data_IF_658357638268
#
_entry.id   IF_658357638268
#
_cell.length_a   1.000
_cell.length_b   1.000
_cell.length_c   1.000
_cell.angle_alpha   90.00
_cell.angle_beta   90.00
_cell.angle_gamma   90.00
#
_symmetry.space_group_name_H-M   'P 1'
#
loop_
_entity.id
_entity.type
_entity.pdbx_description
1 polymer ?
#
# COMPACT_ATOMS: atom_id res chain seq x y z
N UNK A 1 49.38 10.73 27.59
CA UNK A 1 48.63 11.43 26.89
C UNK A 1 48.57 11.14 25.40
N UNK A 2 47.26 11.00 24.93
CA UNK A 2 46.50 10.74 23.91
C UNK A 2 46.01 9.45 23.08
N UNK A 3 45.14 9.21 23.50
CA UNK A 3 44.11 7.96 23.11
C UNK A 3 43.74 8.57 22.00
N UNK A 4 44.23 7.75 20.74
CA UNK A 4 43.68 8.32 19.10
C UNK A 4 42.15 7.33 18.79
N UNK A 5 41.04 7.92 18.97
CA UNK A 5 40.08 7.27 19.26
C UNK A 5 39.65 7.12 17.41
N UNK A 6 39.78 6.45 16.68
CA UNK A 6 39.48 6.33 15.50
C UNK A 6 37.99 5.78 15.48
N UNK A 7 37.19 7.31 14.93
CA UNK A 7 35.72 7.27 14.65
C UNK A 7 35.39 7.23 13.13
N UNK A 8 35.06 5.81 13.18
CA UNK A 8 34.57 5.15 11.84
C UNK A 8 32.86 5.89 11.21
N UNK A 9 33.14 7.27 11.07
CA UNK A 9 32.60 7.51 9.98
C UNK A 9 31.49 6.69 8.75
N UNK A 10 30.24 5.98 9.73
CA UNK A 10 29.47 4.74 8.28
C UNK A 10 28.38 6.21 7.64
N UNK A 11 29.30 6.84 6.87
CA UNK A 11 28.55 7.86 5.84
C UNK A 11 27.64 6.54 5.27
N UNK A 12 25.92 7.15 5.33
CA UNK A 12 25.21 6.15 4.96
C UNK A 12 24.90 6.99 3.78
N UNK A 13 25.80 6.66 2.49
CA UNK A 13 25.55 7.35 1.26
C UNK A 13 24.18 7.05 0.67
N UNK A 14 22.93 8.22 1.26
CA UNK A 14 22.16 7.64 0.54
C UNK A 14 21.96 7.96 -1.54
N UNK A 15 21.73 7.37 -2.06
CA UNK A 15 21.62 7.70 -3.51
C UNK A 15 21.44 8.68 -3.90
N UNK A 16 22.66 9.74 -4.24
CA UNK A 16 22.25 11.10 -4.96
C UNK A 16 22.02 11.13 -5.77
N UNK A 17 20.61 10.97 -5.86
CA UNK A 17 19.85 10.65 -7.95
C UNK A 17 20.54 12.44 -8.51
N UNK A 18 21.16 11.88 -9.74
CA UNK A 18 21.97 13.17 -10.24
C UNK A 18 20.80 14.19 -11.12
N UNK A 19 19.88 13.58 -11.91
CA UNK A 19 18.69 14.07 -12.74
C UNK A 19 17.43 14.00 -12.10
N UNK A 20 16.40 15.45 -11.66
CA UNK A 20 15.32 15.43 -11.53
C UNK A 20 14.32 15.95 -13.20
N UNK A 21 13.63 15.37 -14.05
CA UNK A 21 13.08 15.80 -14.95
C UNK A 21 11.15 15.85 -14.44
N UNK A 22 11.01 16.37 -14.22
CA UNK A 22 9.40 17.43 -14.40
C UNK A 22 8.81 16.85 -15.80
N UNK A 23 7.80 16.32 -15.48
CA UNK A 23 7.03 16.08 -16.88
C UNK A 23 5.40 17.01 -16.58
N UNK A 24 4.77 17.13 -15.57
CA UNK A 24 3.82 17.64 -15.13
C UNK A 24 4.10 18.85 -14.04
N UNK A 25 3.77 20.01 -14.24
CA UNK A 25 3.34 21.08 -12.93
C UNK A 25 2.57 21.58 -13.42
N UNK A 26 1.33 21.45 -12.73
CA UNK A 26 0.14 22.74 -12.35
C UNK A 26 -0.19 22.58 -11.32
N UNK A 27 -0.84 24.12 -10.52
CA UNK A 27 -1.32 24.83 -9.50
C UNK A 27 -0.87 23.75 -8.47
N UNK A 28 0.61 23.47 -8.43
CA UNK A 28 1.52 23.35 -7.12
C UNK A 28 1.11 21.65 -7.13
N UNK A 29 0.70 20.71 -8.08
CA UNK A 29 0.98 19.22 -8.33
C UNK A 29 1.87 18.99 -9.25
N UNK A 30 2.83 18.52 -8.68
CA UNK A 30 4.06 17.94 -9.57
C UNK A 30 4.06 16.51 -10.00
N UNK A 31 4.40 15.81 -11.23
CA UNK A 31 4.98 14.69 -11.25
C UNK A 31 6.04 14.95 -12.42
N UNK A 32 7.12 13.86 -11.83
CA UNK A 32 8.19 13.46 -12.50
C UNK A 32 9.09 12.76 -12.17
N UNK A 33 10.54 12.12 -12.61
CA UNK A 33 11.47 11.58 -12.36
C UNK A 33 12.74 12.02 -11.81
N UNK A 34 13.40 10.83 -10.96
CA UNK A 34 14.71 10.69 -11.15
C UNK A 34 15.04 9.66 -11.78
N UNK A 35 16.58 9.93 -12.30
CA UNK A 35 17.63 8.54 -12.49
C UNK A 35 19.37 8.76 -12.51
N UNK A 36 19.59 7.49 -12.26
CA UNK A 36 21.04 7.55 -12.34
C UNK A 36 21.47 6.05 -12.89
N UNK A 37 22.30 6.37 -13.42
CA UNK A 37 23.15 5.14 -14.35
C UNK A 37 24.00 4.48 -13.03
N UNK A 38 23.43 3.51 -12.79
CA UNK A 38 24.29 2.39 -11.87
C UNK A 38 24.87 1.51 -12.45
N UNK A 39 25.58 1.06 -13.76
CA UNK A 39 26.40 0.50 -13.97
C UNK A 39 26.04 0.32 -15.80
N UNK A 40 26.99 -0.52 -16.51
CA UNK A 40 27.32 -1.01 -17.37
C UNK A 40 27.22 -3.24 -17.37
N UNK A 41 26.38 -3.48 -17.74
CA UNK A 41 27.11 -4.73 -18.06
C UNK A 41 26.93 -5.17 -19.62
N UNK A 42 27.14 -6.76 -19.69
CA UNK A 42 26.97 -7.33 -21.04
C UNK A 42 25.83 -8.58 -20.39
N UNK A 43 24.67 -8.68 -21.76
CA UNK A 43 23.74 -9.71 -21.28
C UNK A 43 24.54 -11.02 -21.93
N UNK A 44 24.36 -12.22 -21.38
CA UNK A 44 24.54 -13.57 -21.22
C UNK A 44 24.24 -14.13 -22.70
N UNK A 45 23.03 -13.69 -22.94
CA UNK A 45 21.96 -14.11 -24.64
C UNK A 45 22.77 -13.18 -25.80
N UNK A 46 23.66 -12.05 -25.45
CA UNK A 46 24.16 -10.98 -25.84
C UNK A 46 25.73 -10.67 -25.88
N UNK A 47 26.48 -11.37 -25.70
CA UNK A 47 27.79 -10.98 -24.89
C UNK A 47 28.67 -9.65 -25.79
N UNK A 48 28.30 -10.07 -27.40
CA UNK A 48 28.41 -8.40 -28.10
C UNK A 48 28.21 -7.36 -27.56
N UNK A 49 27.00 -6.99 -26.92
CA UNK A 49 26.26 -5.68 -26.72
C UNK A 49 26.20 -5.83 -25.20
N UNK A 50 26.56 -4.71 -24.90
CA UNK A 50 26.98 -3.81 -23.79
C UNK A 50 25.30 -3.01 -23.61
N UNK A 51 24.66 -3.08 -21.99
CA UNK A 51 23.96 -2.33 -21.96
C UNK A 51 24.10 -1.61 -20.39
N UNK A 52 23.66 0.25 -20.56
CA UNK A 52 23.63 0.82 -19.75
C UNK A 52 22.62 0.45 -18.53
N UNK A 53 22.92 0.07 -17.06
CA UNK A 53 21.86 0.06 -16.33
C UNK A 53 21.69 0.96 -15.49
N UNK A 54 20.06 1.67 -15.70
CA UNK A 54 19.44 3.12 -14.69
C UNK A 54 18.53 2.55 -13.89
N UNK A 55 18.72 3.43 -12.78
CA UNK A 55 17.77 2.70 -11.03
C UNK A 55 17.15 4.03 -11.39
N UNK A 56 15.63 4.00 -11.49
CA UNK A 56 14.60 4.87 -11.58
C UNK A 56 13.70 4.69 -10.75
N UNK A 57 13.65 6.37 -10.17
CA UNK A 57 12.60 6.57 -9.09
C UNK A 57 11.61 8.12 -9.49
N UNK A 58 9.62 7.28 -9.72
CA UNK A 58 9.52 8.19 -9.84
C UNK A 58 8.72 9.08 -8.62
N UNK A 59 8.12 10.55 -9.02
CA UNK A 59 7.53 11.56 -7.77
C UNK A 59 6.18 12.36 -7.82
N UNK A 60 5.62 12.15 -6.98
CA UNK A 60 4.23 13.16 -7.17
C UNK A 60 4.21 13.95 -6.01
N UNK A 61 4.48 15.27 -5.93
CA UNK A 61 4.19 16.20 -5.04
C UNK A 61 3.03 17.11 -5.62
N UNK A 62 2.36 17.52 -3.74
CA UNK A 62 1.43 18.54 -3.75
C UNK A 62 1.93 19.63 -2.85
N UNK A 63 2.14 20.22 -3.27
CA UNK A 63 2.79 21.79 -2.73
C UNK A 63 1.50 22.69 -2.15
N UNK A 64 0.52 22.31 -2.50
CA UNK A 64 -1.12 22.91 -1.88
C UNK A 64 -1.13 22.63 -0.26
N UNK A 65 -1.64 23.74 -0.13
CA UNK A 65 -2.59 23.34 1.39
C UNK A 65 -3.95 22.82 1.36
N UNK A 66 -4.39 22.14 0.21
CA UNK A 66 -5.42 21.42 -0.26
C UNK A 66 -4.94 19.47 -0.78
N UNK A 67 -5.75 18.99 -0.28
CA UNK A 67 -5.38 17.22 -0.41
C UNK A 67 -6.17 17.18 -2.00
N UNK A 68 -5.89 16.33 -2.82
CA UNK A 68 -6.16 16.23 -4.05
C UNK A 68 -6.76 14.70 -4.30
N UNK A 69 -7.87 14.76 -4.80
CA UNK A 69 -8.44 13.62 -5.38
C UNK A 69 -8.30 13.30 -6.89
N UNK A 70 -7.99 12.14 -7.32
CA UNK A 70 -7.56 11.40 -8.70
C UNK A 70 -8.86 11.14 -8.87
N UNK A 71 -9.08 11.09 -10.19
CA UNK A 71 -10.56 10.99 -10.71
C UNK A 71 -10.19 9.76 -11.29
N UNK A 72 -9.14 9.63 -11.98
CA UNK A 72 -8.45 8.40 -12.85
C UNK A 72 -7.70 7.09 -12.34
N UNK A 73 -7.15 6.43 -12.51
CA UNK A 73 -7.11 5.45 -11.19
C UNK A 73 -5.52 5.54 -11.94
N UNK A 74 -4.65 6.04 -12.75
CA UNK A 74 -3.04 5.62 -12.68
C UNK A 74 -2.81 6.91 -13.73
N UNK A 75 -1.91 7.63 -12.83
CA UNK A 75 -0.61 8.14 -13.83
C UNK A 75 -0.20 7.07 -14.30
N UNK A 76 1.05 7.04 -15.43
CA UNK A 76 1.56 6.05 -15.82
C UNK A 76 2.97 6.34 -16.77
N UNK A 77 3.71 6.08 -16.67
CA UNK A 77 5.20 6.30 -17.03
C UNK A 77 5.99 5.23 -17.67
N UNK A 78 6.27 5.11 -19.09
CA UNK A 78 6.63 3.78 -20.05
C UNK A 78 8.19 4.45 -20.65
N UNK A 79 9.37 3.57 -20.21
CA UNK A 79 10.35 3.65 -20.75
C UNK A 79 10.32 2.25 -21.30
N UNK A 80 11.56 2.60 -23.10
CA UNK A 80 11.87 1.85 -23.45
C UNK A 80 13.21 1.00 -23.31
N UNK A 81 12.59 -0.07 -22.73
CA UNK A 81 13.77 -0.91 -22.30
C UNK A 81 14.15 -1.71 -23.64
N UNK A 82 16.21 -2.21 -23.82
CA UNK A 82 16.59 -2.82 -24.60
C UNK A 82 16.54 -4.41 -23.72
N UNK A 83 16.27 -5.39 -24.33
CA UNK A 83 16.74 -6.87 -23.92
C UNK A 83 17.01 -7.50 -24.94
N UNK A 84 17.94 -8.78 -24.29
CA UNK A 84 18.34 -9.94 -25.49
C UNK A 84 17.39 -11.23 -25.61
N UNK A 85 17.21 -11.74 -26.50
CA UNK A 85 15.94 -12.58 -26.60
C UNK A 85 17.37 -13.71 -26.23
N UNK A 86 17.04 -15.23 -25.90
CA UNK A 86 17.74 -16.37 -26.06
C UNK A 86 18.50 -16.83 -27.49
N UNK A 87 17.79 -15.95 -28.57
CA UNK A 87 18.33 -16.60 -29.83
C UNK A 87 19.51 -15.46 -30.09
N UNK A 88 19.88 -14.90 -29.26
CA UNK A 88 20.79 -13.62 -29.36
C UNK A 88 20.53 -12.46 -29.81
N UNK A 89 19.28 -11.92 -30.12
CA UNK A 89 18.65 -11.24 -31.39
C UNK A 89 18.24 -9.93 -29.97
N UNK A 90 18.73 -8.70 -30.39
CA UNK A 90 18.41 -7.56 -30.07
C UNK A 90 17.25 -7.18 -30.10
N UNK A 91 16.13 -6.88 -29.09
CA UNK A 91 14.87 -6.46 -28.99
C UNK A 91 14.74 -5.17 -28.34
N UNK A 92 13.88 -4.29 -27.96
CA UNK A 92 12.99 -3.16 -27.46
C UNK A 92 12.07 -3.57 -27.11
N UNK A 93 11.27 -3.90 -25.94
CA UNK A 93 9.98 -3.36 -25.75
C UNK A 93 9.83 -1.71 -24.72
N UNK A 94 8.22 -1.06 -24.97
CA UNK A 94 8.25 -0.62 -23.54
C UNK A 94 8.21 -1.44 -22.45
N UNK A 95 8.95 -1.59 -21.53
CA UNK A 95 9.27 -1.86 -20.30
C UNK A 95 7.97 -1.27 -19.65
N UNK A 96 6.75 -1.88 -18.98
CA UNK A 96 5.77 -0.82 -18.41
C UNK A 96 6.55 -0.71 -17.16
N UNK A 97 6.97 0.41 -16.39
CA UNK A 97 7.57 1.03 -15.43
C UNK A 97 6.02 1.46 -14.62
N UNK A 98 5.26 0.63 -14.59
CA UNK A 98 3.63 1.08 -13.55
C UNK A 98 4.70 1.05 -12.21
N UNK A 99 4.22 2.42 -12.22
CA UNK A 99 4.52 3.19 -11.02
C UNK A 99 2.87 2.83 -10.47
N UNK A 100 2.77 2.27 -9.36
CA UNK A 100 2.15 1.65 -8.16
C UNK A 100 2.13 3.22 -7.84
N UNK A 101 2.12 4.33 -8.24
CA UNK A 101 1.62 5.82 -7.89
C UNK A 101 0.24 5.92 -6.68
N UNK A 102 -0.09 5.09 -7.58
CA UNK A 102 -1.60 4.51 -7.13
C UNK A 102 -2.09 3.27 -6.83
N UNK A 103 -0.38 2.20 -5.67
CA UNK A 103 -1.63 1.29 -4.98
C UNK A 103 -2.08 2.46 -3.96
N UNK A 104 -3.61 1.73 -3.70
CA UNK A 104 -4.47 2.91 -2.75
C UNK A 104 -4.31 3.22 -1.65
N UNK A 105 -3.37 4.10 -1.39
CA UNK A 105 -2.78 4.66 0.37
C UNK A 105 -4.10 5.17 0.50
N UNK A 106 -4.51 5.23 1.85
CA UNK A 106 -5.70 6.22 2.72
C UNK A 106 -6.86 6.49 2.29
N UNK A 107 -7.77 6.08 2.59
CA UNK A 107 -9.28 6.98 2.58
C UNK A 107 -9.12 7.52 3.63
N UNK A 108 -8.77 9.02 3.20
CA UNK A 108 -9.42 10.32 4.24
C UNK A 108 -10.67 9.72 3.99
N UNK A 109 -11.91 9.41 4.59
CA UNK A 109 -13.36 9.46 5.41
C UNK A 109 -14.13 10.36 4.42
N UNK A 110 -14.83 9.10 3.27
CA UNK A 110 -16.02 9.46 2.85
C UNK A 110 -16.37 8.65 3.14
N UNK A 111 -18.07 8.36 4.00
CA UNK A 111 -18.60 7.59 4.70
C UNK A 111 -19.17 6.34 4.18
N UNK A 112 -17.93 5.53 3.44
CA UNK A 112 -18.37 4.56 2.31
C UNK A 112 -17.46 3.75 2.36
N UNK A 113 -16.87 2.71 3.39
CA UNK A 113 -15.73 1.24 3.13
C UNK A 113 -16.51 0.77 2.36
N UNK A 114 -16.12 0.58 0.75
CA UNK A 114 -16.25 -0.38 -0.37
C UNK A 114 -15.27 -1.00 -0.27
N UNK A 115 -15.54 -2.28 0.68
CA UNK A 115 -14.72 -3.53 0.80
C UNK A 115 -15.07 -4.53 -0.50
N UNK A 116 -14.04 -5.01 -1.12
CA UNK A 116 -13.96 -6.06 -2.01
C UNK A 116 -14.02 -5.52 -3.67
N UNK A 117 -13.16 -5.87 -4.39
CA UNK A 117 -13.31 -6.50 -6.05
C UNK A 117 -13.96 -5.67 -6.61
N UNK A 118 -13.94 -4.30 -7.27
CA UNK A 118 -14.77 -3.50 -8.17
C UNK A 118 -13.69 -2.03 -8.29
N UNK A 119 -12.87 -1.72 -7.59
CA UNK A 119 -12.57 -0.50 -6.91
C UNK A 119 -12.48 0.59 -7.76
N UNK A 120 -13.68 2.12 -7.97
CA UNK A 120 -12.81 3.07 -8.63
C UNK A 120 -11.40 3.18 -7.36
N UNK A 121 -10.51 3.34 -7.29
CA UNK A 121 -9.61 3.43 -6.47
C UNK A 121 -9.86 5.23 -6.54
N UNK A 122 -10.04 5.74 -5.60
CA UNK A 122 -10.17 7.34 -5.42
C UNK A 122 -8.29 7.42 -4.79
N UNK A 123 -7.36 7.72 -5.33
CA UNK A 123 -6.05 8.21 -4.71
C UNK A 123 -5.86 9.43 -4.44
N UNK A 124 -5.46 9.66 -2.74
CA UNK A 124 -5.28 10.87 -2.53
C UNK A 124 -3.87 11.13 -2.43
N UNK A 125 -3.75 12.53 -2.58
CA UNK A 125 -2.23 12.97 -2.07
C UNK A 125 -2.42 14.17 -1.41
N UNK A 126 -2.02 14.07 0.13
CA UNK A 126 -2.42 15.21 1.11
C UNK A 126 -1.50 16.39 0.77
N UNK A 127 -2.17 17.29 1.30
CA UNK A 127 -1.72 18.82 1.17
C UNK A 127 0.16 18.94 1.70
N UNK A 128 0.72 19.31 1.08
CA UNK A 128 2.18 19.63 1.20
C UNK A 128 2.93 18.10 1.04
N UNK A 129 2.45 16.69 0.60
CA UNK A 129 2.63 15.42 0.73
C UNK A 129 3.83 15.72 -0.64
N UNK A 130 4.67 14.44 -0.93
CA UNK A 130 5.53 13.74 -1.57
C UNK A 130 5.76 11.84 -1.61
N UNK A 131 5.31 11.86 -2.45
CA UNK A 131 5.66 10.05 -2.84
C UNK A 131 6.11 9.91 -4.00
N UNK A 132 7.10 8.76 -3.46
CA UNK A 132 7.84 8.38 -4.30
C UNK A 132 8.09 6.69 -4.44
N UNK A 133 7.94 6.31 -5.82
CA UNK A 133 8.29 4.56 -6.18
C UNK A 133 9.59 4.49 -4.94
N UNK A 134 9.16 3.00 -5.02
CA UNK A 134 10.78 2.22 -4.78
C UNK A 134 11.51 2.38 -6.37
N UNK A 135 12.84 2.24 -6.19
CA UNK A 135 13.67 2.36 -7.31
C UNK A 135 13.48 1.40 -8.29
N UNK A 136 13.41 1.66 -9.50
CA UNK A 136 13.61 0.36 -10.51
C UNK A 136 14.30 0.70 -11.36
N UNK A 137 15.13 -0.93 -12.03
CA UNK A 137 16.01 -0.79 -13.48
C UNK A 137 15.37 -0.97 -14.20
N UNK A 138 16.28 -0.08 -15.45
CA UNK A 138 16.34 -0.25 -16.52
C UNK A 138 17.67 -0.52 -17.61
N UNK A 139 17.66 -1.06 -18.62
CA UNK A 139 18.61 -1.11 -19.66
C UNK A 139 18.36 -0.62 -21.06
N UNK A 140 19.30 0.24 -21.18
CA UNK A 140 19.58 0.11 -22.69
C UNK A 140 20.74 0.24 -23.12
N UNK A 141 21.00 -0.21 -24.67
CA UNK A 141 21.95 -0.25 -25.16
C UNK A 141 23.28 0.90 -24.72
N UNK A 142 24.15 0.48 -24.20
CA UNK A 142 25.59 1.50 -23.91
C UNK A 142 25.70 2.46 -24.83
N UNK A 143 25.85 3.61 -24.74
CA UNK A 143 26.17 4.88 -25.50
C UNK A 143 25.01 5.41 -26.00
N UNK A 144 23.64 4.78 -26.15
CA UNK A 144 22.98 5.41 -26.46
C UNK A 144 22.38 6.45 -25.25
N UNK A 145 21.35 7.54 -25.24
CA UNK A 145 21.15 8.21 -24.68
C UNK A 145 19.52 7.69 -23.80
N UNK A 146 19.64 8.24 -22.83
CA UNK A 146 18.36 7.92 -22.05
C UNK A 146 17.21 8.40 -22.84
N UNK A 147 16.39 6.99 -22.49
CA UNK A 147 15.14 7.39 -23.28
C UNK A 147 14.09 8.13 -22.23
N UNK A 148 13.35 9.19 -23.39
CA UNK A 148 12.48 9.91 -23.11
C UNK A 148 11.00 8.94 -22.51
N UNK A 149 10.57 8.98 -21.43
CA UNK A 149 9.33 8.29 -21.54
C UNK A 149 8.27 8.60 -21.74
N UNK A 150 7.11 7.73 -22.33
CA UNK A 150 5.88 8.27 -22.55
C UNK A 150 5.06 8.21 -20.98
N UNK A 151 4.10 9.04 -20.98
CA UNK A 151 3.33 9.37 -20.14
C UNK A 151 2.17 10.04 -19.88
N UNK A 152 1.11 9.81 -18.75
CA UNK A 152 -0.79 10.39 -18.74
C UNK A 152 -0.14 10.47 -17.10
N UNK A 153 -0.62 11.52 -17.28
CA UNK A 153 -1.03 12.66 -15.44
C UNK A 153 -2.59 12.14 -15.18
N UNK A 154 -3.06 11.14 -14.84
CA UNK A 154 -4.84 10.87 -14.29
C UNK A 154 -5.33 12.76 -13.63
N UNK A 155 -7.05 12.81 -14.49
CA UNK A 155 -7.45 14.10 -14.04
C UNK A 155 -7.65 14.26 -12.74
N UNK A 156 -7.55 15.47 -11.86
CA UNK A 156 -7.67 15.60 -10.34
C UNK A 156 -8.43 16.60 -9.90
N UNK A 157 -8.42 16.89 -8.87
CA UNK A 157 -9.07 17.66 -8.02
C UNK A 157 -8.57 18.45 -6.60
N UNK A 158 -8.23 19.70 -6.63
CA UNK A 158 -8.16 19.58 -4.93
C UNK A 158 -9.59 19.39 -4.08
N UNK A 159 -9.79 18.89 -3.05
CA UNK A 159 -10.46 18.49 -1.92
C UNK A 159 -10.31 19.32 -0.41
N UNK A 160 -11.44 19.38 0.13
CA UNK A 160 -11.05 19.63 1.49
C UNK A 160 -11.15 18.39 2.23
N UNK A 161 -10.13 18.51 3.81
CA UNK A 161 -10.15 17.36 3.81
C UNK A 161 -11.25 17.60 5.44
N UNK A 162 -11.86 16.68 5.84
CA UNK A 162 -13.15 16.74 6.92
C UNK A 162 -11.96 16.75 8.04
N UNK A 163 -11.88 18.40 9.02
CA UNK A 163 -10.90 18.64 9.84
C UNK A 163 -10.56 17.82 11.21
N UNK A 164 -9.17 17.09 11.11
CA UNK A 164 -8.87 16.41 12.32
C UNK A 164 -8.73 17.09 13.51
N UNK A 165 -9.14 17.85 13.50
CA UNK A 165 -8.78 19.31 14.65
C UNK A 165 -8.91 19.10 16.49
N UNK A 166 -10.29 17.78 16.10
CA UNK A 166 -10.62 17.46 17.70
C UNK A 166 -10.44 16.01 18.54
N UNK A 167 -9.81 15.52 17.11
CA UNK A 167 -9.16 13.88 18.15
C UNK A 167 -8.45 13.76 18.91
N UNK A 168 -8.16 14.25 20.68
CA UNK A 168 -7.23 13.89 21.20
C UNK A 168 -6.87 12.51 21.10
N UNK A 169 -5.60 12.85 20.88
CA UNK A 169 -4.74 12.01 21.04
C UNK A 169 -4.54 11.37 22.50
N UNK A 170 -5.60 10.37 22.85
CA UNK A 170 -5.50 9.54 23.94
C UNK A 170 -4.70 8.28 23.64
N UNK A 171 -3.53 8.24 23.86
CA UNK A 171 -2.98 7.00 23.28
C UNK A 171 -3.10 5.81 24.10
N UNK A 172 -4.30 4.87 24.08
CA UNK A 172 -4.34 3.90 24.44
C UNK A 172 -3.30 2.58 24.37
N UNK A 173 -2.68 2.26 25.12
CA UNK A 173 -1.57 1.09 25.40
C UNK A 173 -3.03 0.07 24.90
N UNK A 174 -2.67 -0.88 24.08
CA UNK A 174 -3.42 -2.07 23.70
C UNK A 174 -2.89 -3.11 24.83
N UNK A 175 -3.95 -3.59 25.96
CA UNK A 175 -3.06 -4.62 26.76
C UNK A 175 -3.00 -5.70 25.93
N UNK A 176 -1.87 -5.97 26.46
CA UNK A 176 -1.20 -7.59 25.97
C UNK A 176 -2.10 -8.77 26.76
N UNK A 177 -3.00 -9.19 25.72
CA UNK A 177 -4.09 -10.33 26.12
C UNK A 177 -3.15 -11.14 26.60
N UNK A 178 -3.16 -11.28 28.51
CA UNK A 178 -2.67 -12.70 29.41
C UNK A 178 -3.89 -13.82 29.51
N UNK A 179 -4.11 -14.15 28.97
CA UNK A 179 -5.12 -15.51 29.05
C UNK A 179 -5.72 -16.30 28.09
N UNK A 180 -4.29 -17.09 27.01
CA UNK A 180 -5.04 -17.70 26.02
C UNK A 180 -5.57 -19.15 26.59
N UNK A 181 -6.76 -19.34 26.73
CA UNK A 181 -7.12 -20.40 26.86
C UNK A 181 -8.94 -19.65 26.86
N UNK A 182 -9.14 -19.70 25.06
CA UNK A 182 -10.58 -18.94 24.99
C UNK A 182 -11.02 -19.74 23.73
N UNK A 183 -11.88 -20.58 23.67
CA UNK A 183 -12.66 -21.41 22.36
C UNK A 183 -12.72 -20.20 20.93
N UNK A 184 -11.79 -19.65 20.43
CA UNK A 184 -11.86 -18.49 20.02
C UNK A 184 -13.38 -19.06 18.80
N UNK A 185 -13.56 -20.24 18.45
CA UNK A 185 -14.29 -20.82 17.50
C UNK A 185 -15.64 -20.60 17.79
N UNK A 186 -15.45 -20.79 19.45
CA UNK A 186 -17.06 -20.69 19.35
C UNK A 186 -17.43 -18.70 20.44
N UNK A 187 -16.90 -17.98 20.46
CA UNK A 187 -17.29 -16.37 20.44
C UNK A 187 -17.49 -15.87 19.19
N UNK A 188 -16.20 -15.98 18.19
CA UNK A 188 -16.37 -15.71 17.35
C UNK A 188 -17.77 -15.48 16.24
N UNK A 189 -18.21 -16.69 16.39
CA UNK A 189 -19.80 -16.91 15.81
C UNK A 189 -20.81 -15.52 16.56
N UNK A 190 -21.45 -15.03 15.08
CA UNK A 190 -22.09 -13.83 15.30
C UNK A 190 -22.13 -13.14 14.34
N UNK A 191 -23.06 -12.25 14.05
CA UNK A 191 -23.10 -10.90 13.11
C UNK A 191 -22.27 -9.66 13.78
N UNK A 192 -20.69 -9.57 13.43
CA UNK A 192 -20.22 -8.33 13.60
C UNK A 192 -19.95 -7.46 12.60
N UNK A 193 -19.96 -5.94 12.55
CA UNK A 193 -20.55 -4.80 11.84
C UNK A 193 -18.54 -3.94 12.04
N UNK A 194 -17.99 -4.21 11.23
CA UNK A 194 -17.09 -3.34 11.02
C UNK A 194 -17.02 -1.60 11.49
N UNK A 195 -16.34 -1.26 12.12
CA UNK A 195 -16.53 -0.19 12.93
C UNK A 195 -15.56 0.58 13.04
N UNK A 196 -14.10 0.56 12.82
CA UNK A 196 -12.91 1.16 12.62
C UNK A 196 -11.70 0.16 12.06
N UNK A 197 -10.96 1.21 11.35
CA UNK A 197 -9.71 0.28 10.52
C UNK A 197 -8.45 1.77 11.46
N UNK A 198 -7.13 0.60 10.87
CA UNK A 198 -6.02 1.53 11.64
C UNK A 198 -5.03 0.69 11.67
N UNK A 199 -3.55 1.30 11.40
CA UNK A 199 -2.21 1.05 11.56
C UNK A 199 -1.79 0.35 12.76
N UNK A 200 -1.34 -0.68 12.50
CA UNK A 200 -0.16 -1.40 13.63
C UNK A 200 1.11 -0.99 13.35
N UNK A 201 1.85 -0.06 13.62
CA UNK A 201 2.82 0.26 13.66
C UNK A 201 3.94 0.39 14.76
N UNK A 202 5.44 -0.63 14.83
CA UNK A 202 5.94 -0.59 15.86
C UNK A 202 5.47 -0.83 17.22
N UNK A 203 3.92 -1.87 17.26
CA UNK A 203 3.33 -2.54 18.13
C UNK A 203 2.00 -0.97 18.92
N UNK A 204 2.61 0.19 18.12
CA UNK A 204 1.44 1.13 17.86
C UNK A 204 0.56 1.05 17.77
N UNK A 205 -0.70 1.15 17.63
CA UNK A 205 -1.88 2.01 16.54
C UNK A 205 -1.52 3.17 16.50
N UNK A 206 -1.86 3.63 15.10
CA UNK A 206 -1.91 4.75 14.78
C UNK A 206 -2.41 5.26 13.27
N UNK A 207 -3.00 6.25 12.95
CA UNK A 207 -4.17 6.63 11.92
C UNK A 207 -5.35 5.57 11.97
N UNK A 208 -6.14 5.73 13.22
CA UNK A 208 -7.22 5.10 13.19
C UNK A 208 -8.26 5.69 12.30
N UNK A 209 -9.69 5.65 11.98
CA UNK A 209 -10.48 5.61 11.32
C UNK A 209 -11.69 4.98 12.14
N UNK A 210 -12.76 5.76 11.97
CA UNK A 210 -14.13 4.75 12.97
C UNK A 210 -14.78 4.79 11.26
N UNK A 211 -15.34 3.86 11.08
CA UNK A 211 -16.34 3.49 9.81
C UNK A 211 -17.35 3.35 9.90
N UNK A 212 -18.46 4.36 9.39
CA UNK A 212 -19.85 4.87 9.15
C UNK A 212 -20.72 3.98 8.68
N UNK A 213 -20.27 3.21 7.57
CA UNK A 213 -21.03 2.07 6.98
C UNK A 213 -21.65 0.74 7.49
N UNK A 214 -22.18 0.25 7.23
CA UNK A 214 -22.85 -1.29 8.21
C UNK A 214 -22.80 -1.89 7.02
N UNK A 215 -20.93 -2.30 7.30
CA UNK A 215 -20.55 -3.51 6.58
C UNK A 215 -20.61 -4.47 7.81
N UNK A 216 -20.63 -5.71 7.23
CA UNK A 216 -20.82 -7.04 8.27
C UNK A 216 -20.25 -8.58 7.52
N UNK A 217 -19.73 -8.97 8.83
CA UNK A 217 -19.37 -10.20 9.05
C UNK A 217 -20.27 -10.98 9.47
N UNK A 218 -20.68 -12.48 9.09
CA UNK A 218 -21.63 -13.17 9.81
C UNK A 218 -21.13 -14.65 9.92
N UNK A 219 -20.22 -14.86 10.85
CA UNK A 219 -19.87 -16.23 11.38
C UNK A 219 -20.41 -17.00 11.69
N UNK A 220 -20.88 -18.55 11.35
CA UNK A 220 -22.22 -19.37 11.58
C UNK A 220 -21.14 -20.61 11.77
N UNK A 221 -22.15 -21.37 12.81
CA UNK A 221 -21.69 -22.61 13.68
C UNK A 221 -20.77 -23.48 13.04
N UNK A 222 -21.44 -23.91 11.73
CA UNK A 222 -21.02 -24.49 10.79
C UNK A 222 -19.64 -24.30 10.16
N UNK A 223 -19.08 -23.43 10.54
CA UNK A 223 -17.99 -22.78 9.80
C UNK A 223 -18.12 -22.10 8.06
N UNK A 224 -19.62 -21.71 8.16
CA UNK A 224 -19.59 -20.79 7.08
C UNK A 224 -19.33 -19.45 7.74
N UNK A 225 -18.79 -18.44 6.37
CA UNK A 225 -18.72 -17.59 6.99
C UNK A 225 -19.77 -16.35 5.93
N UNK A 226 -20.88 -15.33 6.37
CA UNK A 226 -20.96 -14.67 4.93
C UNK A 226 -20.29 -13.21 5.27
N UNK A 227 -19.89 -12.59 4.05
CA UNK A 227 -19.25 -11.14 4.17
C UNK A 227 -20.11 -10.32 3.16
N UNK A 228 -20.11 -9.32 3.46
CA UNK A 228 -20.52 -8.33 2.85
C UNK A 228 -19.36 -8.08 1.42
N UNK A 229 -19.68 -7.41 0.29
CA UNK A 229 -19.19 -6.92 -0.79
C UNK A 229 -19.77 -6.18 -1.38
N UNK A 230 -18.26 -5.19 -1.77
CA UNK A 230 -18.73 -3.93 -2.51
C UNK A 230 -18.96 -2.76 -1.15
N UNK A 231 -19.97 -1.73 -1.53
CA UNK A 231 -20.31 -0.66 -0.56
C UNK A 231 -20.98 -1.02 0.49
N UNK A 232 -20.64 -2.36 0.69
CA UNK A 232 -21.20 -3.08 2.53
C UNK A 232 -22.90 -3.46 1.68
N UNK A 233 -23.93 -2.89 1.10
CA UNK A 233 -25.03 -2.71 0.73
C UNK A 233 -25.10 -3.80 -1.09
N UNK A 234 -24.38 -3.83 -1.62
CA UNK A 234 -24.80 -4.33 -3.01
C UNK A 234 -24.55 -5.91 -2.79
N UNK A 235 -23.66 -6.80 -2.06
CA UNK A 235 -23.38 -7.87 -2.73
C UNK A 235 -23.00 -8.74 -1.20
N UNK A 236 -23.01 -10.08 -1.00
CA UNK A 236 -22.85 -10.90 -0.03
C UNK A 236 -21.77 -12.39 -0.76
N UNK A 237 -20.50 -12.40 0.09
CA UNK A 237 -20.30 -13.98 -0.65
C UNK A 237 -20.25 -14.68 0.64
N UNK A 238 -20.37 -15.96 0.50
CA UNK A 238 -20.06 -17.06 1.10
C UNK A 238 -18.65 -17.80 1.20
N UNK A 239 -18.21 -18.03 2.19
CA UNK A 239 -16.98 -18.74 2.33
C UNK A 239 -16.90 -19.20 3.49
N UNK A 240 -16.08 -20.37 4.15
CA UNK A 240 -15.41 -20.56 4.91
C UNK A 240 -14.47 -20.07 6.30
N UNK A 241 -14.90 -20.37 7.02
CA UNK A 241 -13.47 -19.95 8.06
C UNK A 241 -13.21 -21.18 9.09
N UNK A 242 -11.82 -21.00 10.10
CA UNK A 242 -11.23 -21.50 10.55
C UNK A 242 -10.60 -20.46 11.74
N UNK A 243 -10.24 -21.23 12.77
CA UNK A 243 -9.42 -20.62 14.10
C UNK A 243 -8.60 -21.94 14.49
N UNK A 244 -7.47 -21.53 14.23
CA UNK A 244 -6.11 -22.11 14.88
C UNK A 244 -5.72 -21.39 15.54
N UNK A 245 -5.18 -21.79 17.19
CA UNK A 245 -4.71 -20.89 18.19
C UNK A 245 -5.24 -19.55 18.25
N UNK A 246 -4.42 -18.07 17.69
CA UNK A 246 -4.92 -16.59 17.36
C UNK A 246 -5.19 -16.80 16.28
N UNK A 247 -4.96 -17.74 15.13
CA UNK A 247 -5.16 -16.85 13.59
C UNK A 247 -6.51 -17.77 13.38
N UNK A 248 -7.30 -16.60 12.30
CA UNK A 248 -8.50 -16.25 11.90
C UNK A 248 -8.15 -16.77 10.22
N UNK A 249 -8.75 -18.02 9.55
CA UNK A 249 -8.39 -17.77 8.37
C UNK A 249 -9.97 -18.14 7.50
N UNK A 250 -10.22 -17.07 7.12
CA UNK A 250 -11.21 -16.90 5.83
C UNK A 250 -10.83 -17.69 4.41
N UNK A 251 -11.48 -18.29 3.98
CA UNK A 251 -11.41 -18.62 2.58
C UNK A 251 -12.74 -18.03 1.74
N UNK A 252 -12.51 -17.32 0.84
CA UNK A 252 -14.11 -16.87 0.14
C UNK A 252 -13.44 -16.34 -1.24
N UNK A 253 -14.24 -17.06 -2.16
CA UNK A 253 -14.03 -17.70 -3.99
C UNK A 253 -12.81 -17.95 -4.01
N UNK A 254 -12.21 -19.00 -3.17
CA UNK A 254 -11.18 -19.72 -3.56
C UNK A 254 -9.87 -18.71 -2.36
N UNK A 255 -10.07 -17.48 -2.59
CA UNK A 255 -8.97 -16.72 -2.16
C UNK A 255 -8.98 -16.81 -0.78
N UNK A 256 -7.05 -17.32 -0.09
CA UNK A 256 -7.59 -17.58 1.75
C UNK A 256 -6.67 -16.40 2.36
N UNK A 257 -7.18 -15.31 2.95
CA UNK A 257 -6.93 -14.79 3.93
C UNK A 257 -6.95 -14.87 5.00
N UNK A 258 -5.49 -14.50 6.22
CA UNK A 258 -5.15 -14.77 7.70
C UNK A 258 -5.32 -13.38 8.08
N UNK A 259 -5.58 -13.91 10.00
CA UNK A 259 -5.90 -12.94 10.42
C UNK A 259 -5.44 -12.93 11.71
N UNK A 260 -4.45 -12.62 12.54
CA UNK A 260 -4.28 -12.61 14.25
C UNK A 260 -5.55 -12.16 14.95
N UNK A 261 -5.74 -12.52 15.57
CA UNK A 261 -6.61 -11.98 16.49
C UNK A 261 -6.10 -11.52 17.79
N UNK A 262 -6.44 -10.19 17.77
CA UNK A 262 -5.41 -9.17 18.36
C UNK A 262 -6.55 -9.27 20.32
N UNK A 263 -8.14 -9.16 19.81
CA UNK A 263 -9.16 -9.32 20.55
C UNK A 263 -10.42 -9.61 20.27
N UNK A 264 -10.95 -10.89 21.17
CA UNK A 264 -12.29 -11.33 20.49
C UNK A 264 -12.77 -11.39 22.26
N UNK A 265 -13.89 -10.70 21.96
CA UNK A 265 -14.75 -10.91 23.23
C UNK A 265 -16.53 -10.80 23.16
N UNK A 266 -17.19 -10.26 24.06
CA UNK A 266 -18.89 -10.43 23.79
C UNK A 266 -19.02 -10.09 22.92
N UNK A 267 -18.51 -8.51 22.36
CA UNK A 267 -18.50 -6.99 22.22
C UNK A 267 -17.64 -6.69 20.87
N UNK A 268 -16.29 -7.19 20.91
CA UNK A 268 -15.27 -6.45 20.02
C UNK A 268 -14.68 -7.80 19.28
N UNK A 269 -14.34 -7.79 18.09
CA UNK A 269 -13.94 -8.40 17.30
C UNK A 269 -12.33 -7.70 16.71
N UNK A 270 -11.09 -7.61 17.14
CA UNK A 270 -9.62 -7.20 16.37
C UNK A 270 -9.36 -8.18 15.78
N UNK A 271 -8.48 -7.25 14.50
CA UNK A 271 -8.28 -8.24 13.47
C UNK A 271 -7.00 -7.92 13.09
N UNK A 272 -6.10 -8.23 13.24
CA UNK A 272 -4.40 -7.66 12.24
C UNK A 272 -4.51 -8.54 10.97
N UNK A 273 -4.15 -7.69 9.86
CA UNK A 273 -3.83 -8.32 8.65
C UNK A 273 -2.41 -9.01 9.05
N UNK A 274 -2.54 -10.02 8.55
CA UNK A 274 -0.95 -10.97 8.63
C UNK A 274 0.14 -10.52 7.15
N UNK A 275 -0.51 -10.18 6.75
CA UNK A 275 0.41 -9.42 5.04
C UNK A 275 0.71 -7.98 5.64
N UNK A 276 1.91 -8.07 5.96
CA UNK A 276 2.48 -6.47 5.82
C UNK A 276 1.82 -5.50 4.61
N UNK A 277 1.31 -4.55 5.08
CA UNK A 277 1.25 -3.49 3.71
C UNK A 277 2.09 -2.43 3.54
N UNK A 278 2.84 -1.76 4.66
CA UNK A 278 3.91 -0.45 4.12
C UNK A 278 5.12 -1.57 5.15
N UNK A 279 6.13 -0.59 5.07
CA UNK A 279 7.16 -1.11 6.25
C UNK A 279 6.98 -0.89 7.18
N UNK A 280 7.40 -1.75 8.09
CA UNK A 280 7.25 -2.13 9.77
C UNK A 280 5.27 -2.13 9.80
N UNK A 281 4.38 -1.68 8.75
CA UNK A 281 2.98 -1.52 8.98
C UNK A 281 1.89 -2.81 9.30
N UNK A 282 0.92 -2.84 10.05
CA UNK A 282 0.34 -3.99 9.50
C UNK A 282 -1.03 -3.11 9.72
N UNK A 283 -2.15 -3.54 8.76
CA UNK A 283 -3.88 -3.07 8.91
C UNK A 283 -4.45 -4.38 10.22
N UNK A 284 -4.74 -3.15 10.88
CA UNK A 284 -5.90 -3.61 11.63
C UNK A 284 -7.41 -3.01 11.71
N UNK A 285 -8.42 -4.13 11.29
CA UNK A 285 -9.64 -4.07 11.59
C UNK A 285 -10.68 -4.61 12.54
N UNK A 286 -10.97 -3.76 12.95
CA UNK A 286 -12.18 -3.21 14.16
C UNK A 286 -13.60 -3.92 14.03
N UNK A 287 -14.32 -4.47 14.92
CA UNK A 287 -15.64 -5.06 14.49
C UNK A 287 -16.14 -5.06 16.14
N UNK A 288 -18.33 -4.70 15.87
CA UNK A 288 -18.52 -4.47 17.52
C UNK A 288 -19.35 -5.68 17.01
N UNK A 289 -20.28 -6.41 18.09
CA UNK A 289 -21.18 -7.55 17.81
C UNK A 289 -22.54 -6.45 17.81
N UNK A 290 -23.32 -7.44 16.57
CA UNK A 290 -24.64 -6.84 16.09
C UNK A 290 -25.67 -7.22 17.25
N UNK A 291 -25.79 -7.16 18.47
CA UNK A 291 -26.78 -7.53 19.07
C UNK A 291 -28.03 -7.10 18.41
N UNK A 292 -29.19 -8.21 18.74
CA UNK A 292 -30.43 -8.11 18.36
C UNK A 292 -31.40 -6.41 19.15
#
# INVERSE_FOLDING_TARGET
>A
MKIILTLTLVLCAMPCFAEEKILYDYNGVIFGYNYEKIGTATDIDCPDIKFDEYQIIVKVKNTNSKAIDLIEPSGRLHFKSDYCTKAGNLQSNSAAYQIGLFSPHRHYATGTPNTNFGVVNSYFLDAKDEYSTLPNKLKVRSGDRFPEPDWIFPKWKFIDLPNKQNVVNTGKIIPKATNLSTDYAKLIVGKWRFSQSSDLKNGKEVDIYDEEEPCFDIYETNKRIVQNIGDCEISKEDGNWTIVDNILTKVIDGDVTKYEILRLDKSTLKLKFMKEYDDGSYFLATFERVTK
#
